data_IF_439472944263
#
_entry.id   IF_439472944263
#
_cell.length_a   1.000
_cell.length_b   1.000
_cell.length_c   1.000
_cell.angle_alpha   90.00
_cell.angle_beta   90.00
_cell.angle_gamma   90.00
#
_symmetry.space_group_name_H-M   'P 1'
#
loop_
_entity.id
_entity.type
_entity.pdbx_description
1 polymer ?
#
# COMPACT_ATOMS: atom_id res chain seq x y z
N UNK A 1 18.31 -6.12 9.05
CA UNK A 1 16.99 -6.73 8.28
C UNK A 1 16.13 -5.58 8.28
N UNK A 2 15.53 -5.46 6.74
CA UNK A 2 15.01 -3.71 6.51
C UNK A 2 14.01 -3.92 7.48
N UNK A 3 13.24 -4.85 8.21
CA UNK A 3 12.28 -4.89 8.62
C UNK A 3 11.61 -4.32 10.02
N UNK A 4 12.65 -3.67 10.69
CA UNK A 4 12.32 -3.24 11.59
C UNK A 4 12.74 -1.50 11.81
N UNK A 5 13.75 -0.68 11.28
CA UNK A 5 13.03 0.34 10.23
C UNK A 5 11.85 0.45 9.68
N UNK A 6 11.02 0.01 8.95
CA UNK A 6 10.00 0.40 7.56
C UNK A 6 8.72 -0.19 9.04
N UNK A 7 8.74 -1.32 10.04
CA UNK A 7 7.91 -1.36 11.31
C UNK A 7 8.00 0.12 11.78
N UNK A 8 8.73 0.54 12.34
CA UNK A 8 8.79 1.79 13.27
C UNK A 8 8.93 3.12 12.35
N UNK A 9 8.49 3.13 10.92
CA UNK A 9 7.93 4.23 10.33
C UNK A 9 6.47 4.32 10.22
N UNK A 10 5.53 3.60 11.06
CA UNK A 10 4.34 3.17 11.15
C UNK A 10 3.90 4.06 12.23
N UNK A 11 2.52 4.24 11.83
CA UNK A 11 2.06 4.93 12.84
C UNK A 11 1.25 4.13 14.14
N UNK A 12 0.83 4.33 15.48
CA UNK A 12 1.19 4.00 16.53
C UNK A 12 -0.18 2.86 16.86
N UNK A 13 -1.27 3.01 15.62
CA UNK A 13 -1.92 2.17 15.73
C UNK A 13 -2.23 0.91 14.61
N UNK A 14 -0.66 1.41 13.24
CA UNK A 14 -0.32 0.19 12.69
C UNK A 14 0.82 -0.86 13.36
N UNK A 15 1.33 0.25 14.32
CA UNK A 15 2.45 -0.24 14.54
C UNK A 15 2.56 -1.81 16.03
N UNK A 16 0.85 -1.93 16.31
CA UNK A 16 0.18 -3.14 17.10
C UNK A 16 0.17 -4.34 16.53
N UNK A 17 -0.84 -4.21 15.31
CA UNK A 17 -0.46 -5.50 14.64
C UNK A 17 0.59 -5.80 13.03
N UNK A 18 0.81 -4.78 12.77
CA UNK A 18 1.90 -4.99 11.41
C UNK A 18 3.29 -5.56 11.50
N UNK A 19 3.87 -5.34 12.81
CA UNK A 19 5.16 -6.09 13.04
C UNK A 19 5.33 -7.28 13.15
N UNK A 20 4.15 -7.79 13.00
CA UNK A 20 3.96 -9.54 13.16
C UNK A 20 3.49 -10.05 11.76
N UNK A 21 3.30 -9.34 10.94
CA UNK A 21 3.52 -9.78 9.66
C UNK A 21 4.73 -10.48 8.86
N UNK A 22 4.11 -11.54 7.77
CA UNK A 22 5.42 -12.39 7.72
C UNK A 22 5.98 -11.65 6.79
N UNK A 23 5.60 -10.50 6.28
CA UNK A 23 6.66 -9.44 5.21
C UNK A 23 5.94 -8.32 5.30
N UNK A 24 7.06 -7.27 5.13
CA UNK A 24 6.44 -5.78 4.78
C UNK A 24 6.88 -5.17 3.48
N UNK A 25 6.08 -4.95 2.35
CA UNK A 25 6.70 -4.42 1.29
C UNK A 25 6.36 -3.02 1.11
N UNK A 26 7.07 -2.47 0.57
CA UNK A 26 7.51 -0.72 0.25
C UNK A 26 6.87 -1.04 -1.05
N UNK A 27 5.84 0.20 -1.59
CA UNK A 27 5.03 -0.15 -2.70
C UNK A 27 5.71 1.41 -3.23
N UNK A 28 6.62 1.43 -4.48
CA UNK A 28 6.87 1.96 -5.07
C UNK A 28 6.42 2.44 -6.16
N UNK A 29 6.89 3.75 -6.86
CA UNK A 29 6.95 3.82 -8.66
C UNK A 29 8.21 4.64 -8.96
N UNK A 30 8.88 4.61 -10.05
CA UNK A 30 9.75 5.07 -10.75
C UNK A 30 9.06 6.36 -11.04
N UNK A 31 9.28 7.62 -11.10
CA UNK A 31 8.38 8.99 -11.92
C UNK A 31 8.49 9.35 -12.70
N UNK A 32 9.55 8.60 -13.27
CA UNK A 32 9.96 9.04 -14.95
C UNK A 32 9.59 8.26 -16.21
N UNK A 33 9.80 8.23 -17.20
CA UNK A 33 9.51 7.26 -18.15
C UNK A 33 10.44 7.81 -19.49
N UNK A 34 10.43 6.75 -20.34
CA UNK A 34 10.93 7.51 -21.55
C UNK A 34 9.96 6.56 -22.78
N UNK A 35 8.75 8.17 -22.88
CA UNK A 35 7.82 7.52 -24.23
C UNK A 35 8.70 7.20 -25.46
N UNK A 36 8.08 6.33 -26.58
CA UNK A 36 8.53 6.05 -27.68
C UNK A 36 8.85 7.29 -28.33
N UNK A 37 10.42 7.36 -28.89
CA UNK A 37 11.01 8.84 -29.71
C UNK A 37 11.57 9.63 -28.67
N UNK A 38 11.54 9.16 -27.52
CA UNK A 38 11.95 10.33 -26.38
C UNK A 38 13.41 9.77 -26.64
N UNK A 39 14.34 11.00 -26.22
CA UNK A 39 16.07 10.58 -26.34
C UNK A 39 16.33 10.44 -24.60
N UNK A 40 15.78 11.08 -24.09
CA UNK A 40 15.84 11.28 -22.43
C UNK A 40 14.31 10.69 -21.77
N UNK A 41 14.77 10.46 -20.56
CA UNK A 41 13.60 10.57 -19.04
C UNK A 41 12.84 11.86 -18.85
N UNK A 42 11.61 11.54 -19.35
CA UNK A 42 10.81 12.92 -18.80
C UNK A 42 10.06 12.32 -17.81
N UNK A 43 8.91 13.20 -16.90
CA UNK A 43 7.82 12.95 -16.33
C UNK A 43 6.95 11.67 -16.53
N UNK A 44 6.55 11.07 -15.73
CA UNK A 44 5.50 10.14 -16.46
C UNK A 44 3.87 10.31 -15.14
N UNK A 45 3.49 10.87 -15.63
CA UNK A 45 2.15 11.35 -14.79
C UNK A 45 1.39 10.30 -14.75
N UNK A 46 1.54 8.88 -15.18
CA UNK A 46 0.69 7.73 -14.93
C UNK A 46 1.16 7.28 -13.75
N UNK A 47 2.69 7.11 -13.61
CA UNK A 47 2.93 6.14 -12.22
C UNK A 47 1.92 5.67 -11.08
N UNK A 48 1.58 6.78 -10.75
CA UNK A 48 1.20 6.78 -9.36
C UNK A 48 -0.42 5.70 -10.02
N UNK A 49 -1.43 5.77 -11.29
CA UNK A 49 -2.06 5.12 -11.61
C UNK A 49 -1.69 3.80 -11.46
N UNK A 50 -0.72 3.11 -12.64
CA UNK A 50 -0.09 2.14 -12.50
C UNK A 50 0.44 1.17 -11.54
N UNK A 51 0.42 2.29 -10.18
CA UNK A 51 1.11 1.57 -9.06
C UNK A 51 -0.07 1.01 -8.10
N UNK A 52 -1.25 2.15 -8.23
CA UNK A 52 -2.48 1.71 -7.91
C UNK A 52 -3.26 -0.25 -8.58
N UNK A 53 -3.02 0.05 -10.02
CA UNK A 53 -3.17 -0.95 -10.07
C UNK A 53 -2.46 -2.35 -10.11
N UNK A 54 -1.13 -2.56 -9.97
CA UNK A 54 -0.21 -3.09 -9.63
C UNK A 54 -0.49 -3.96 -8.30
N UNK A 55 -0.66 -2.74 -7.20
CA UNK A 55 -0.87 -3.27 -6.05
C UNK A 55 -2.33 -3.57 -5.69
N UNK A 56 -3.05 -3.64 -6.57
CA UNK A 56 -4.48 -4.75 -7.05
C UNK A 56 -4.74 -5.98 -7.19
N UNK A 57 -3.59 -5.76 -8.04
CA UNK A 57 -2.55 -7.14 -8.45
C UNK A 57 -2.10 -8.35 -7.91
N UNK A 58 -0.91 -7.35 -7.37
CA UNK A 58 -0.49 -7.63 -5.47
C UNK A 58 -1.38 -8.52 -5.06
N UNK A 59 -2.75 -7.83 -4.43
CA UNK A 59 -3.60 -8.37 -3.69
C UNK A 59 -4.40 -9.41 -3.46
N UNK A 60 -4.90 -9.37 -4.86
CA UNK A 60 -5.54 -10.49 -5.73
C UNK A 60 -4.36 -11.33 -5.83
N UNK A 61 -3.52 -11.55 -6.21
CA UNK A 61 -2.24 -12.98 -6.13
C UNK A 61 -1.84 -13.41 -4.88
N UNK A 62 -2.26 -12.31 -3.72
CA UNK A 62 -1.66 -12.66 -2.49
C UNK A 62 -3.12 -13.95 -1.81
N UNK A 63 -4.31 -13.28 -1.98
CA UNK A 63 -5.27 -14.03 -1.96
C UNK A 63 -5.47 -15.29 -2.59
N UNK A 64 -5.06 -15.38 -3.92
CA UNK A 64 -5.32 -16.42 -4.38
C UNK A 64 -4.19 -17.76 -3.76
N UNK A 65 -2.26 -16.97 -3.48
CA UNK A 65 -1.66 -18.29 -2.63
C UNK A 65 -2.02 -18.23 -1.01
N UNK A 66 -3.50 -18.01 -0.86
CA UNK A 66 -3.67 -17.91 1.15
C UNK A 66 -3.34 -17.19 1.60
N UNK A 67 -2.60 -15.87 1.19
CA UNK A 67 -2.06 -15.11 1.98
C UNK A 67 -3.41 -14.00 1.87
N UNK A 68 -3.00 -13.05 3.38
CA UNK A 68 -4.19 -11.99 3.17
C UNK A 68 -2.77 -10.85 3.23
N UNK A 69 -3.59 -9.30 2.28
CA UNK A 69 -2.40 -8.73 2.49
C UNK A 69 -3.15 -7.27 3.00
N UNK A 70 -2.62 -6.22 3.42
CA UNK A 70 -2.92 -4.90 4.11
C UNK A 70 -2.28 -3.95 3.57
N UNK A 71 -2.66 -3.00 2.74
CA UNK A 71 -1.69 -1.60 2.13
C UNK A 71 -2.16 -0.67 3.72
N UNK A 72 -0.92 0.08 3.89
CA UNK A 72 -0.97 1.07 5.04
C UNK A 72 -0.56 2.41 4.34
N UNK A 73 -1.22 3.49 4.46
CA UNK A 73 -1.19 4.79 4.55
C UNK A 73 -0.77 5.73 5.53
N UNK A 74 -0.51 5.11 6.84
CA UNK A 74 -0.64 5.89 8.22
C UNK A 74 0.52 5.42 8.48
N UNK A 75 1.68 5.84 7.85
CA UNK A 75 3.37 6.00 7.87
C UNK A 75 4.28 7.31 7.59
N UNK A 76 5.05 7.32 8.21
CA UNK A 76 5.86 8.40 7.95
C UNK A 76 6.82 8.27 6.76
N UNK A 77 6.86 8.81 5.64
CA UNK A 77 7.10 8.41 4.32
C UNK A 77 8.24 9.14 4.10
N UNK A 78 8.86 9.99 5.06
CA UNK A 78 9.93 10.60 4.88
C UNK A 78 11.12 9.23 5.77
N UNK A 79 10.84 9.10 6.68
CA UNK A 79 11.45 7.66 7.51
C UNK A 79 11.01 6.49 6.54
N UNK A 80 10.18 6.18 6.54
CA UNK A 80 10.17 4.85 5.11
C UNK A 80 11.17 4.93 4.13
N UNK A 81 10.72 6.01 3.79
CA UNK A 81 11.75 6.32 2.77
C UNK A 81 13.35 6.43 2.71
N UNK A 82 13.60 6.75 4.10
CA UNK A 82 15.38 7.05 4.20
C UNK A 82 15.27 5.22 4.50
N UNK A 83 14.55 4.68 5.08
CA UNK A 83 14.79 3.01 5.83
C UNK A 83 15.02 2.11 5.05
N UNK A 84 14.54 2.51 3.59
CA UNK A 84 15.05 1.60 2.20
C UNK A 84 16.14 2.31 1.04
N UNK A 85 16.49 3.39 1.71
CA UNK A 85 16.91 4.47 0.71
C UNK A 85 16.74 4.26 -0.38
N UNK A 86 15.31 5.34 -0.99
CA UNK A 86 14.48 5.53 -1.92
C UNK A 86 15.49 6.58 -2.57
N UNK A 87 15.62 6.35 -4.36
CA UNK A 87 16.12 7.19 -4.69
C UNK A 87 15.26 8.16 -4.84
N UNK A 88 15.89 9.63 -5.13
CA UNK A 88 14.79 11.38 -5.27
C UNK A 88 14.11 11.02 -6.69
N UNK A 89 14.43 10.12 -7.46
CA UNK A 89 13.22 9.92 -8.73
C UNK A 89 12.61 9.04 -9.09
N UNK A 90 12.05 8.10 -7.30
CA UNK A 90 11.04 7.31 -6.86
C UNK A 90 10.25 7.91 -6.11
N UNK A 91 8.51 7.11 -5.77
CA UNK A 91 7.91 7.75 -5.37
C UNK A 91 7.46 6.57 -3.97
N UNK A 92 7.07 6.84 -2.84
CA UNK A 92 6.54 5.47 -1.86
C UNK A 92 5.18 5.84 -1.82
N UNK A 93 4.50 4.98 -2.10
CA UNK A 93 2.26 5.20 -2.06
C UNK A 93 2.62 4.34 -0.34
N UNK A 94 3.23 3.42 -0.32
CA UNK A 94 2.62 2.84 1.14
C UNK A 94 2.95 1.28 1.65
N UNK A 95 2.90 0.89 2.51
CA UNK A 95 3.50 0.01 3.04
C UNK A 95 2.64 -1.26 3.15
N UNK A 96 2.64 -2.22 2.75
CA UNK A 96 1.69 -3.53 2.60
C UNK A 96 2.47 -4.78 3.33
N UNK A 97 1.60 -4.88 4.44
CA UNK A 97 1.75 -6.34 5.49
C UNK A 97 1.02 -6.81 4.40
N UNK A 98 1.80 -8.31 4.58
CA UNK A 98 1.61 -9.38 4.05
C UNK A 98 1.47 -10.78 5.15
N UNK A 99 0.29 -11.58 4.98
CA UNK A 99 0.42 -12.42 6.42
C UNK A 99 -0.52 -13.42 6.43
N UNK A 100 -0.77 -14.40 7.81
CA UNK A 100 -1.81 -14.85 7.85
C UNK A 100 -2.90 -14.26 8.58
N UNK A 101 -4.04 -14.70 8.63
CA UNK A 101 -4.96 -14.35 9.50
C UNK A 101 -5.14 -14.54 10.96
N UNK A 102 -4.53 -14.47 11.61
CA UNK A 102 -4.43 -14.41 12.83
C UNK A 102 -5.61 -14.62 13.59
N UNK A 103 -6.27 -14.67 14.89
CA UNK A 103 -7.18 -14.94 15.86
C UNK A 103 -7.78 -13.43 16.35
N UNK A 104 -8.31 -12.35 15.57
CA UNK A 104 -8.59 -11.87 16.15
C UNK A 104 -8.94 -11.54 17.72
N UNK A 105 -9.35 -12.37 18.50
CA UNK A 105 -9.66 -11.87 20.54
C UNK A 105 -8.23 -11.94 20.56
N UNK A 106 -6.44 -11.69 20.05
CA UNK A 106 -5.96 -11.12 20.62
C UNK A 106 -5.32 -9.25 19.96
N UNK A 107 -6.07 -8.62 19.45
CA UNK A 107 -6.51 -7.50 19.29
C UNK A 107 -7.22 -6.54 20.28
N UNK A 108 -6.40 -5.47 20.47
CA UNK A 108 -7.23 -4.75 21.16
C UNK A 108 -8.45 -4.57 20.72
N UNK A 109 -9.15 -4.14 21.68
CA UNK A 109 -10.30 -3.83 21.30
C UNK A 109 -11.14 -3.21 20.09
N UNK A 110 -11.19 -1.85 20.34
CA UNK A 110 -10.70 -0.41 18.98
C UNK A 110 -10.38 -1.40 17.87
N UNK A 111 -9.27 -1.92 17.39
CA UNK A 111 -8.89 -2.81 16.53
C UNK A 111 -9.91 -4.30 15.85
N UNK A 112 -10.51 -4.87 17.06
CA UNK A 112 -11.06 -6.29 16.80
C UNK A 112 -12.91 -5.29 16.42
N UNK A 113 -12.98 -4.48 16.98
CA UNK A 113 -14.21 -3.66 16.20
C UNK A 113 -14.35 -3.21 14.92
N UNK A 114 -13.03 -3.61 14.34
CA UNK A 114 -12.58 -3.18 12.93
C UNK A 114 -12.61 -3.93 12.16
N UNK A 115 -12.62 -5.36 12.43
CA UNK A 115 -12.03 -6.66 11.39
C UNK A 115 -13.38 -6.92 10.76
N UNK A 116 -15.01 -6.32 10.85
CA UNK A 116 -15.89 -6.47 9.86
C UNK A 116 -15.29 -5.84 8.69
N UNK A 117 -15.93 -6.58 7.50
CA UNK A 117 -15.74 -5.61 6.55
C UNK A 117 -16.51 -4.22 6.41
N UNK A 118 -16.00 -3.15 5.98
CA UNK A 118 -16.96 -2.04 6.04
C UNK A 118 -18.10 -2.23 4.65
N UNK A 119 -18.87 -1.16 4.59
CA UNK A 119 -20.08 -1.22 3.58
C UNK A 119 -19.21 -0.20 2.38
N UNK A 120 -19.60 -0.86 0.91
CA UNK A 120 -18.73 -0.12 0.27
C UNK A 120 -19.59 0.66 -0.52
N UNK A 121 -19.31 1.56 -1.12
CA UNK A 121 -20.26 2.47 -1.68
C UNK A 121 -20.85 1.81 -3.48
N UNK A 122 -22.20 2.17 -3.25
CA UNK A 122 -22.89 1.35 -4.79
C UNK A 122 -22.18 1.84 -5.72
N UNK A 123 -22.25 1.29 -7.06
CA UNK A 123 -21.72 1.50 -8.24
C UNK A 123 -22.10 2.99 -8.43
N UNK A 124 -23.37 3.44 -8.28
CA UNK A 124 -23.73 4.78 -8.97
C UNK A 124 -23.22 5.46 -8.25
N UNK A 125 -22.63 6.08 -6.82
CA UNK A 125 -21.56 6.57 -6.37
C UNK A 125 -20.48 6.92 -7.02
N UNK A 126 -20.15 5.87 -7.50
CA UNK A 126 -18.91 5.46 -7.91
C UNK A 126 -18.25 6.24 -9.58
N UNK A 127 -19.18 5.64 -10.23
CA UNK A 127 -19.07 5.86 -11.95
C UNK A 127 -20.67 6.06 -12.30
N UNK A 128 -20.44 7.51 -12.64
CA UNK A 128 -21.98 8.25 -13.65
C UNK A 128 -21.40 8.33 -15.47
N UNK A 129 -22.43 8.46 -15.95
CA UNK A 129 -22.49 8.29 -17.25
C UNK A 129 -22.70 9.37 -17.79
N UNK A 130 -21.75 10.02 -18.45
CA UNK A 130 -21.46 11.46 -18.65
C UNK A 130 -20.86 12.38 -17.77
N UNK A 131 -21.37 13.17 -16.93
CA UNK A 131 -21.20 14.03 -16.19
C UNK A 131 -21.12 13.53 -14.86
N UNK A 132 -20.51 14.09 -13.84
CA UNK A 132 -20.26 14.41 -12.42
C UNK A 132 -21.54 15.62 -12.26
N UNK A 133 -22.49 15.30 -11.47
CA UNK A 133 -23.47 16.84 -10.89
C UNK A 133 -23.14 17.50 -10.19
#
# INVERSE_FOLDING_TARGET
>A
SFFQPLAESMNASNQQWAPKAAALVAVTSFKLSTPPGAQSLVPNGAHTFDTGAAWACLAIQATFSGWYSHAMGGIDFEKASAAINLPNDHQLHALVAIGKRGDPSVLPDALRERESPNPRKPIRELAVRGKFL
#
